data_IF_517727972165
#
_entry.id   IF_517727972165
#
_cell.length_a   1.000
_cell.length_b   1.000
_cell.length_c   1.000
_cell.angle_alpha   90.00
_cell.angle_beta   90.00
_cell.angle_gamma   90.00
#
_symmetry.space_group_name_H-M   'P 1'
#
loop_
_entity.id
_entity.type
_entity.pdbx_description
1 polymer ?
#
# COMPACT_ATOMS: atom_id res chain seq x y z
N UNK A 1 -12.90 -10.98 -63.04
CA UNK A 1 -13.77 -10.10 -62.25
C UNK A 1 -12.68 -10.28 -60.83
N UNK A 2 -11.80 -8.81 -61.13
CA UNK A 2 -10.94 -8.93 -60.46
C UNK A 2 -11.02 -8.18 -59.03
N UNK A 3 -10.63 -9.00 -57.97
CA UNK A 3 -10.81 -8.31 -56.81
C UNK A 3 -9.77 -8.00 -56.18
N UNK A 4 -9.82 -6.82 -55.43
CA UNK A 4 -8.33 -6.03 -54.84
C UNK A 4 -8.30 -6.19 -53.45
N UNK A 5 -7.28 -6.69 -53.19
CA UNK A 5 -6.53 -7.03 -51.81
C UNK A 5 -6.31 -5.71 -51.15
N UNK A 6 -6.95 -5.06 -50.40
CA UNK A 6 -6.21 -4.13 -49.26
C UNK A 6 -5.35 -4.46 -48.48
N UNK A 7 -4.62 -3.70 -48.37
CA UNK A 7 -3.25 -4.47 -47.01
C UNK A 7 -3.55 -3.28 -46.30
N UNK A 8 -3.64 -3.59 -44.78
CA UNK A 8 -3.60 -2.68 -43.71
C UNK A 8 -2.71 -2.94 -43.09
N UNK A 9 -1.79 -1.69 -43.07
CA UNK A 9 -0.43 -1.50 -42.67
C UNK A 9 -0.54 -1.01 -41.07
N UNK A 10 0.10 -1.72 -39.92
CA UNK A 10 -0.04 -1.88 -38.70
C UNK A 10 1.39 -1.40 -38.17
N UNK A 11 1.41 0.12 -37.59
CA UNK A 11 2.63 0.58 -37.32
C UNK A 11 3.56 -0.17 -35.56
N UNK A 12 4.29 -0.56 -35.60
CA UNK A 12 5.57 -0.96 -34.82
C UNK A 12 5.64 -0.21 -33.42
N UNK A 13 4.87 -0.98 -32.84
CA UNK A 13 4.92 -0.28 -31.57
C UNK A 13 6.45 -0.09 -30.84
N UNK A 14 7.31 1.29 -30.38
CA UNK A 14 8.31 1.55 -29.76
C UNK A 14 8.46 0.77 -28.58
N UNK A 15 9.26 -0.17 -28.37
CA UNK A 15 9.85 -0.99 -27.04
C UNK A 15 10.74 0.24 -26.24
N UNK A 16 9.75 0.60 -24.65
CA UNK A 16 10.01 1.64 -24.08
C UNK A 16 10.93 0.55 -23.16
N UNK A 17 12.29 1.63 -22.72
CA UNK A 17 13.68 1.44 -22.03
C UNK A 17 13.03 0.85 -20.46
N UNK A 18 14.15 0.12 -20.34
CA UNK A 18 14.23 -0.89 -18.87
C UNK A 18 14.73 0.16 -18.31
N UNK A 19 13.63 0.62 -16.55
CA UNK A 19 14.04 1.35 -16.11
C UNK A 19 15.38 0.04 -15.02
N UNK A 20 16.33 0.67 -15.14
CA UNK A 20 17.16 -0.23 -13.96
C UNK A 20 16.66 0.16 -12.55
N UNK A 21 16.78 -0.48 -11.74
CA UNK A 21 16.39 -0.96 -10.41
C UNK A 21 17.77 -0.97 -10.01
N UNK A 22 17.85 0.31 -9.10
CA UNK A 22 19.26 0.46 -8.40
C UNK A 22 19.10 -0.47 -7.16
N UNK A 23 19.74 -1.41 -6.72
CA UNK A 23 20.32 -2.08 -5.99
C UNK A 23 21.01 -1.64 -4.40
N UNK A 24 20.46 -1.16 -3.64
CA UNK A 24 20.98 -1.00 -2.45
C UNK A 24 21.63 -1.56 -1.73
N UNK A 25 22.88 -1.80 -1.61
CA UNK A 25 23.81 -2.45 -0.75
C UNK A 25 23.45 -2.86 0.71
N UNK A 26 23.49 -4.32 0.60
CA UNK A 26 23.51 -4.53 2.20
C UNK A 26 24.54 -4.55 2.68
N UNK A 27 25.05 -4.51 3.91
CA UNK A 27 26.06 -3.90 4.62
C UNK A 27 26.73 -5.58 4.93
N UNK A 28 28.57 -5.60 4.77
CA UNK A 28 28.44 -6.90 5.02
C UNK A 28 28.63 -7.22 6.68
N UNK A 29 28.08 -8.52 6.59
CA UNK A 29 28.22 -9.51 7.88
C UNK A 29 29.18 -9.41 8.87
N UNK A 30 29.46 -8.90 9.52
CA UNK A 30 30.44 -9.17 10.72
C UNK A 30 30.69 -10.70 11.24
N UNK A 31 31.92 -11.22 10.96
CA UNK A 31 31.97 -12.88 11.07
C UNK A 31 32.32 -12.91 12.63
N UNK A 32 31.73 -13.04 13.98
CA UNK A 32 31.77 -13.40 14.91
C UNK A 32 31.75 -15.19 14.67
N UNK A 33 33.39 -14.98 14.77
CA UNK A 33 34.17 -16.49 15.21
C UNK A 33 34.33 -16.24 16.64
N UNK A 34 32.71 -17.26 17.27
CA UNK A 34 33.09 -17.46 18.22
C UNK A 34 33.64 -19.44 18.44
N UNK A 35 34.43 -19.57 19.29
CA UNK A 35 35.28 -20.76 19.72
C UNK A 35 33.96 -21.90 19.89
N UNK A 36 33.99 -22.34 19.25
CA UNK A 36 33.02 -23.66 19.52
C UNK A 36 33.70 -24.71 19.79
N UNK A 37 34.87 -25.24 20.71
CA UNK A 37 35.51 -26.83 20.64
C UNK A 37 35.42 -27.43 21.81
N UNK A 38 34.88 -26.87 22.74
CA UNK A 38 35.05 -27.79 24.37
C UNK A 38 33.93 -28.47 24.77
N UNK A 39 32.69 -28.29 24.14
CA UNK A 39 31.29 -28.79 24.95
C UNK A 39 30.78 -30.01 23.92
N UNK A 40 30.82 -30.40 22.84
CA UNK A 40 30.29 -31.37 22.13
C UNK A 40 30.12 -33.05 22.45
N UNK A 41 31.09 -33.49 23.25
CA UNK A 41 31.16 -34.68 23.51
C UNK A 41 30.23 -35.53 24.73
N UNK A 42 29.26 -34.66 25.33
CA UNK A 42 28.39 -34.83 26.46
C UNK A 42 27.01 -34.61 25.88
N UNK A 43 26.58 -34.34 24.77
CA UNK A 43 25.13 -34.01 24.10
C UNK A 43 24.74 -35.05 23.19
N UNK A 44 25.84 -35.73 22.63
CA UNK A 44 25.37 -36.77 21.30
C UNK A 44 24.31 -37.88 21.63
N UNK A 45 24.77 -38.15 23.23
CA UNK A 45 23.76 -39.62 23.86
C UNK A 45 22.86 -38.86 24.24
N UNK A 46 22.41 -38.42 24.67
CA UNK A 46 21.11 -37.32 24.98
C UNK A 46 20.01 -37.24 24.13
N UNK A 47 20.60 -36.74 22.77
CA UNK A 47 19.87 -36.60 21.49
C UNK A 47 19.24 -37.40 20.80
N UNK A 48 19.96 -38.73 20.86
CA UNK A 48 19.37 -39.60 20.12
C UNK A 48 18.74 -40.67 20.67
N UNK A 49 18.73 -40.75 22.37
CA UNK A 49 17.55 -40.96 23.69
C UNK A 49 15.99 -39.83 23.08
N UNK A 50 16.31 -38.57 23.02
CA UNK A 50 15.22 -37.74 22.61
C UNK A 50 14.97 -37.91 21.38
N UNK A 51 15.29 -38.05 20.50
CA UNK A 51 14.91 -38.42 18.84
C UNK A 51 14.20 -40.03 19.22
N UNK A 52 14.31 -40.97 19.62
CA UNK A 52 13.41 -42.00 19.54
C UNK A 52 12.05 -41.67 20.01
N UNK A 53 12.19 -41.33 21.56
CA UNK A 53 10.93 -40.76 22.17
C UNK A 53 10.22 -40.26 21.21
N UNK A 54 10.91 -38.87 20.95
CA UNK A 54 10.12 -37.82 19.90
C UNK A 54 9.67 -38.60 18.89
N UNK A 55 10.16 -39.80 17.81
CA UNK A 55 9.56 -40.52 17.52
C UNK A 55 8.43 -41.12 17.54
N UNK A 56 8.39 -41.96 18.81
CA UNK A 56 7.25 -42.63 19.16
C UNK A 56 6.52 -41.52 19.61
N UNK A 57 6.03 -40.26 19.96
CA UNK A 57 5.08 -39.34 20.49
C UNK A 57 4.72 -38.69 19.14
N UNK A 58 5.51 -38.37 18.21
CA UNK A 58 5.28 -37.80 16.69
C UNK A 58 5.13 -39.01 16.37
N UNK A 59 4.58 -40.04 16.43
CA UNK A 59 3.58 -41.15 15.79
C UNK A 59 2.37 -39.87 15.34
N UNK A 60 2.70 -39.65 14.34
CA UNK A 60 1.88 -38.02 14.18
C UNK A 60 0.53 -38.37 13.59
N UNK A 61 -0.50 -37.74 14.55
CA UNK A 61 -1.88 -37.86 14.31
C UNK A 61 -2.21 -37.92 12.78
N UNK A 62 -2.26 -38.71 11.63
CA UNK A 62 -2.23 -39.10 10.85
C UNK A 62 -4.28 -38.80 10.13
N UNK A 63 -4.55 -37.91 9.70
CA UNK A 63 -5.55 -37.45 8.91
C UNK A 63 -5.95 -38.35 7.78
N UNK A 64 -6.59 -39.31 7.70
CA UNK A 64 -6.98 -39.90 6.95
C UNK A 64 -8.51 -39.53 6.25
N UNK A 65 -8.82 -39.58 5.27
CA UNK A 65 -10.43 -39.68 4.24
C UNK A 65 -10.35 -41.29 4.30
N UNK A 66 -12.14 -41.63 4.60
CA UNK A 66 -12.03 -43.28 4.34
C UNK A 66 -13.03 -42.93 2.87
N UNK A 67 -14.37 -42.17 3.00
CA UNK A 67 -15.61 -42.18 1.96
C UNK A 67 -15.54 -40.88 1.64
N UNK A 68 -16.42 -40.99 0.51
CA UNK A 68 -16.84 -39.34 -0.11
C UNK A 68 -18.20 -39.74 -0.71
N UNK A 69 -18.82 -38.58 -0.28
CA UNK A 69 -20.07 -38.33 -0.93
C UNK A 69 -20.58 -37.15 -2.02
N UNK A 70 -21.45 -37.29 -3.21
CA UNK A 70 -21.15 -36.46 -3.71
C UNK A 70 -22.64 -36.08 -3.83
N UNK A 71 -22.75 -34.31 -3.06
CA UNK A 71 -24.01 -33.65 -3.42
C UNK A 71 -24.40 -32.94 -4.24
N UNK A 72 -25.51 -33.23 -5.14
CA UNK A 72 -25.83 -32.25 -6.59
C UNK A 72 -27.04 -30.64 -5.70
N UNK A 73 -26.75 -29.62 -6.30
CA UNK A 73 -27.21 -28.78 -6.15
C UNK A 73 -27.65 -27.96 -7.35
N UNK A 74 -28.80 -27.53 -6.81
CA UNK A 74 -29.51 -26.63 -8.40
C UNK A 74 -28.63 -25.24 -8.72
N UNK A 75 -28.51 -25.08 -9.55
CA UNK A 75 -28.21 -23.75 -9.87
C UNK A 75 -29.23 -22.95 -9.83
N UNK A 76 -28.62 -21.44 -9.08
CA UNK A 76 -29.31 -20.57 -8.85
C UNK A 76 -29.06 -19.19 -9.16
N UNK A 77 -29.66 -18.17 -9.29
CA UNK A 77 -29.19 -16.63 -9.71
C UNK A 77 -28.22 -16.36 -8.43
N UNK A 78 -26.71 -15.83 -8.79
CA UNK A 78 -26.02 -15.48 -7.81
C UNK A 78 -26.17 -13.93 -7.69
N UNK A 79 -25.58 -13.43 -6.98
CA UNK A 79 -25.09 -12.02 -6.53
C UNK A 79 -24.08 -11.24 -6.47
N UNK A 80 -23.09 -12.65 -7.10
CA UNK A 80 -21.38 -11.96 -7.03
C UNK A 80 -21.06 -11.19 -8.04
N UNK A 81 -20.53 -10.14 -7.74
CA UNK A 81 -20.03 -8.95 -8.77
C UNK A 81 -19.08 -9.03 -9.20
N UNK A 82 -18.11 -10.13 -8.90
CA UNK A 82 -17.10 -10.68 -9.74
C UNK A 82 -16.49 -11.33 -11.06
N UNK A 83 -17.92 -11.41 -11.20
CA UNK A 83 -18.61 -11.90 -12.36
C UNK A 83 -17.97 -11.09 -13.63
N UNK A 84 -17.30 -11.40 -14.58
CA UNK A 84 -16.83 -10.46 -15.64
C UNK A 84 -18.30 -9.71 -16.69
N UNK A 85 -19.37 -10.81 -16.79
CA UNK A 85 -19.98 -10.49 -17.63
C UNK A 85 -21.31 -11.45 -17.89
N UNK A 86 -22.60 -10.89 -18.54
CA UNK A 86 -23.88 -12.41 -17.78
C UNK A 86 -23.90 -12.68 -16.34
N UNK A 87 -24.88 -13.48 -16.45
CA UNK A 87 -25.81 -13.20 -14.97
C UNK A 87 -24.66 -14.37 -13.93
N UNK A 88 -24.43 -13.80 -12.62
CA UNK A 88 -23.84 -14.50 -12.00
C UNK A 88 -24.43 -16.28 -11.37
N UNK A 89 -23.66 -17.50 -11.32
CA UNK A 89 -23.92 -18.32 -11.40
C UNK A 89 -23.83 -18.46 -9.36
N UNK A 90 -24.93 -19.06 -8.38
CA UNK A 90 -24.70 -20.12 -7.91
C UNK A 90 -25.47 -21.37 -7.12
N UNK A 91 -24.48 -22.07 -5.85
CA UNK A 91 -25.52 -23.22 -5.80
C UNK A 91 -26.73 -22.85 -4.78
N UNK A 92 -27.86 -23.32 -5.06
CA UNK A 92 -28.96 -23.44 -3.77
C UNK A 92 -28.51 -24.14 -2.47
N UNK A 93 -28.77 -23.84 -1.25
CA UNK A 93 -28.75 -24.53 -0.23
C UNK A 93 -29.37 -25.87 0.19
N UNK A 94 -30.40 -26.11 -0.69
CA UNK A 94 -30.98 -27.63 -0.82
C UNK A 94 -30.33 -28.60 -1.44
N UNK A 95 -29.89 -29.96 -1.32
CA UNK A 95 -28.94 -30.74 -2.29
C UNK A 95 -30.43 -31.26 -3.31
N UNK A 96 -30.55 -31.88 -4.80
CA UNK A 96 -31.90 -32.25 -4.82
C UNK A 96 -31.44 -33.83 -5.24
N UNK A 97 -29.97 -34.46 -4.93
CA UNK A 97 -29.58 -35.26 -5.20
C UNK A 97 -28.36 -35.68 -4.58
N UNK A 98 -28.05 -36.87 -4.16
CA UNK A 98 -26.95 -37.29 -3.35
C UNK A 98 -26.27 -38.80 -4.12
N UNK A 99 -25.12 -38.52 -4.47
CA UNK A 99 -24.71 -40.06 -4.99
C UNK A 99 -24.59 -41.04 -3.52
N UNK A 100 -24.20 -41.98 -3.77
CA UNK A 100 -23.78 -43.11 -2.70
C UNK A 100 -22.40 -42.80 -2.44
N UNK A 101 -22.40 -43.12 -0.97
CA UNK A 101 -21.23 -42.81 -0.47
C UNK A 101 -20.16 -43.57 -1.26
N UNK A 102 -18.68 -43.19 -1.80
CA UNK A 102 -18.32 -43.96 -2.15
C UNK A 102 -16.29 -44.14 -1.28
N UNK A 103 -15.26 -45.07 -1.51
CA UNK A 103 -14.91 -45.04 -1.04
C UNK A 103 -13.06 -43.87 -1.61
N UNK A 104 -12.41 -43.41 -0.88
CA UNK A 104 -11.72 -42.27 -1.49
C UNK A 104 -10.63 -42.93 -2.66
N UNK A 105 -9.86 -44.05 -2.16
CA UNK A 105 -8.99 -44.49 -2.79
C UNK A 105 -10.05 -44.76 -4.55
N UNK A 106 -11.24 -45.54 -4.67
CA UNK A 106 -11.89 -45.87 -5.93
C UNK A 106 -12.18 -44.38 -6.60
N UNK A 107 -12.64 -43.10 -5.92
CA UNK A 107 -12.99 -42.12 -6.23
C UNK A 107 -11.53 -41.68 -7.15
N UNK A 108 -10.51 -41.30 -6.00
CA UNK A 108 -9.45 -41.24 -7.19
C UNK A 108 -8.71 -41.61 -8.19
N UNK A 109 -8.89 -42.96 -8.13
CA UNK A 109 -8.58 -44.07 -9.28
C UNK A 109 -9.13 -43.46 -10.72
N UNK A 110 -10.28 -42.60 -10.45
CA UNK A 110 -11.20 -42.07 -11.81
C UNK A 110 -11.02 -40.75 -11.80
N UNK A 111 -10.00 -40.23 -11.10
CA UNK A 111 -9.21 -38.64 -11.16
C UNK A 111 -8.40 -38.49 -12.83
N UNK A 112 -8.74 -37.87 -13.27
CA UNK A 112 -7.72 -37.08 -14.41
C UNK A 112 -6.49 -37.11 -14.14
N UNK A 113 -5.49 -37.86 -14.42
CA UNK A 113 -4.19 -37.51 -13.78
C UNK A 113 -3.36 -35.88 -14.72
N UNK A 114 -4.16 -35.23 -16.19
CA UNK A 114 -3.54 -34.00 -16.28
C UNK A 114 -4.96 -32.96 -15.23
N UNK A 115 -4.21 -32.01 -14.49
CA UNK A 115 -4.77 -31.06 -13.54
C UNK A 115 -5.66 -29.86 -15.17
N UNK A 116 -7.01 -29.64 -14.18
CA UNK A 116 -7.49 -28.59 -15.66
C UNK A 116 -6.57 -27.11 -15.50
N UNK A 117 -6.54 -27.08 -16.77
CA UNK A 117 -6.04 -25.38 -16.65
C UNK A 117 -7.36 -24.50 -16.63
N UNK A 118 -6.88 -23.63 -15.87
CA UNK A 118 -7.62 -22.12 -14.89
C UNK A 118 -8.80 -22.01 -16.55
N UNK A 119 -8.21 -22.25 -17.39
CA UNK A 119 -9.41 -21.57 -18.59
C UNK A 119 -10.56 -22.60 -18.53
N UNK A 120 -10.53 -23.72 -18.44
CA UNK A 120 -11.24 -25.01 -18.34
C UNK A 120 -12.14 -25.05 -16.94
N UNK A 121 -12.07 -24.33 -16.00
CA UNK A 121 -12.46 -24.10 -14.56
C UNK A 121 -13.52 -22.95 -14.92
N UNK A 122 -13.35 -21.86 -15.95
CA UNK A 122 -14.57 -21.23 -15.77
C UNK A 122 -15.61 -21.41 -16.95
N UNK A 123 -16.78 -21.39 -16.15
CA UNK A 123 -17.43 -21.26 -16.90
C UNK A 123 -17.91 -20.09 -17.81
N UNK A 124 -18.66 -20.52 -19.24
CA UNK A 124 -18.51 -19.43 -20.20
C UNK A 124 -20.07 -18.27 -20.12
N UNK A 125 -20.30 -16.91 -20.13
CA UNK A 125 -21.73 -16.32 -19.99
C UNK A 125 -22.78 -16.83 -20.98
N UNK A 126 -22.83 -17.11 -21.43
CA UNK A 126 -23.58 -18.45 -22.52
C UNK A 126 -24.33 -19.37 -21.85
N UNK A 127 -23.18 -20.22 -21.37
CA UNK A 127 -23.46 -21.08 -20.95
C UNK A 127 -24.02 -21.00 -19.52
N UNK A 128 -23.67 -20.52 -18.57
CA UNK A 128 -24.24 -19.67 -17.54
C UNK A 128 -25.60 -19.32 -17.73
N UNK A 129 -25.87 -18.72 -18.84
CA UNK A 129 -27.37 -18.38 -19.28
C UNK A 129 -28.08 -19.68 -19.58
N UNK A 130 -27.66 -20.69 -20.26
CA UNK A 130 -28.40 -22.40 -20.67
C UNK A 130 -28.75 -22.47 -19.37
N UNK A 131 -27.58 -22.55 -18.55
CA UNK A 131 -27.92 -23.66 -17.07
C UNK A 131 -29.13 -22.48 -16.10
N UNK A 132 -29.32 -21.73 -16.18
CA UNK A 132 -30.18 -20.92 -15.50
C UNK A 132 -31.48 -21.13 -16.39
N UNK A 133 -31.71 -20.93 -17.45
CA UNK A 133 -33.10 -21.67 -18.43
C UNK A 133 -33.30 -23.18 -18.03
N UNK A 134 -32.18 -23.68 -18.05
CA UNK A 134 -33.07 -24.52 -17.76
C UNK A 134 -32.99 -25.16 -16.29
N UNK A 135 -33.24 -24.48 -15.87
CA UNK A 135 -33.35 -24.20 -14.13
C UNK A 135 -34.74 -23.73 -13.80
N UNK A 136 -35.20 -23.20 -14.81
CA UNK A 136 -36.64 -22.70 -14.95
C UNK A 136 -36.32 -20.95 -14.59
N UNK A 137 -35.43 -20.31 -14.72
CA UNK A 137 -35.63 -19.35 -14.57
C UNK A 137 -36.16 -18.66 -16.09
N UNK A 138 -37.21 -17.48 -15.83
CA UNK A 138 -36.83 -16.68 -17.09
C UNK A 138 -35.95 -15.83 -17.43
N UNK A 139 -35.82 -15.30 -18.65
CA UNK A 139 -34.47 -14.17 -19.21
C UNK A 139 -34.93 -13.00 -18.70
N UNK A 140 -35.95 -12.65 -17.90
CA UNK A 140 -36.48 -11.25 -17.37
C UNK A 140 -35.51 -11.49 -15.86
N UNK A 141 -35.69 -12.85 -15.43
CA UNK A 141 -35.05 -12.14 -13.66
C UNK A 141 -33.61 -12.30 -14.12
N UNK A 142 -33.38 -12.90 -15.28
CA UNK A 142 -31.90 -12.81 -15.29
C UNK A 142 -30.93 -11.98 -15.60
N UNK A 143 -32.24 -10.79 -16.36
CA UNK A 143 -31.47 -9.73 -16.75
C UNK A 143 -31.61 -8.62 -15.56
N UNK A 144 -32.67 -9.04 -14.31
CA UNK A 144 -32.61 -8.05 -13.00
C UNK A 144 -31.64 -8.17 -12.38
N UNK A 145 -31.22 -9.80 -12.19
CA UNK A 145 -30.09 -9.61 -11.51
C UNK A 145 -28.80 -9.59 -12.16
N UNK A 146 -28.68 -9.66 -12.96
CA UNK A 146 -27.55 -8.90 -13.95
C UNK A 146 -26.95 -7.59 -13.88
N UNK A 147 -28.37 -6.65 -13.84
CA UNK A 147 -28.38 -5.57 -13.47
C UNK A 147 -28.30 -4.82 -11.81
N UNK A 148 -28.98 -5.72 -11.23
CA UNK A 148 -28.35 -6.20 -9.78
C UNK A 148 -26.67 -5.88 -9.51
N UNK A 149 -26.33 -7.15 -9.86
CA UNK A 149 -24.73 -7.51 -10.32
C UNK A 149 -23.61 -6.47 -10.54
N UNK A 150 -24.46 -5.63 -11.46
CA UNK A 150 -23.83 -4.54 -11.94
C UNK A 150 -23.63 -3.67 -11.06
N UNK A 151 -24.62 -2.98 -10.58
CA UNK A 151 -24.98 -2.16 -9.78
C UNK A 151 -23.79 -2.37 -8.23
N UNK A 152 -24.25 -3.07 -7.82
CA UNK A 152 -23.01 -3.72 -7.08
C UNK A 152 -21.57 -3.58 -7.47
N UNK A 153 -21.32 -3.93 -8.24
CA UNK A 153 -19.68 -4.24 -9.16
C UNK A 153 -19.57 -2.44 -9.38
N UNK A 154 -20.51 -1.40 -9.52
CA UNK A 154 -20.30 0.17 -9.90
C UNK A 154 -20.12 0.47 -8.35
N UNK A 155 -20.86 -0.13 -7.29
CA UNK A 155 -21.14 0.71 -5.50
C UNK A 155 -19.64 0.33 -5.63
N UNK A 156 -18.94 -1.05 -5.89
CA UNK A 156 -17.63 -1.40 -5.40
C UNK A 156 -16.51 -0.92 -5.58
N UNK A 157 -16.74 -0.03 -7.55
CA UNK A 157 -15.98 0.23 -8.09
C UNK A 157 -15.65 2.14 -7.64
N UNK A 158 -16.66 2.58 -7.40
CA UNK A 158 -17.12 3.82 -6.40
C UNK A 158 -16.22 3.74 -4.79
N UNK A 159 -16.01 2.54 -4.01
CA UNK A 159 -15.71 2.54 -2.84
C UNK A 159 -14.05 2.27 -3.04
N UNK A 160 -13.87 1.68 -3.88
CA UNK A 160 -12.33 1.33 -4.04
C UNK A 160 -11.72 2.94 -4.98
N UNK A 161 -12.13 3.73 -5.33
CA UNK A 161 -11.90 4.70 -6.02
C UNK A 161 -11.95 5.91 -4.67
N UNK A 162 -13.19 6.03 -4.00
CA UNK A 162 -13.28 6.74 -2.58
C UNK A 162 -11.73 6.18 -1.70
N UNK A 163 -11.69 5.13 -1.44
CA UNK A 163 -10.25 4.12 -0.81
C UNK A 163 -9.10 5.38 -0.70
N UNK A 164 -8.68 5.44 -2.49
CA UNK A 164 -7.49 5.98 -3.28
C UNK A 164 -7.43 7.37 -2.86
N UNK A 165 -8.66 8.28 -3.03
CA UNK A 165 -8.62 9.77 -2.44
C UNK A 165 -8.85 9.72 -1.17
N UNK A 166 -9.65 9.01 -0.10
CA UNK A 166 -8.90 9.29 1.55
C UNK A 166 -7.71 9.11 1.73
N UNK A 167 -6.50 8.10 0.94
CA UNK A 167 -5.35 8.36 0.92
C UNK A 167 -4.42 9.75 0.59
N UNK A 168 -5.07 10.19 -0.12
CA UNK A 168 -4.45 11.58 -0.99
C UNK A 168 -4.98 12.54 0.03
N UNK A 169 -6.25 12.52 0.33
CA UNK A 169 -6.66 14.01 1.08
C UNK A 169 -6.03 13.77 2.35
N UNK A 170 -5.71 12.38 3.12
CA UNK A 170 -4.84 12.43 4.25
C UNK A 170 -3.65 12.56 4.08
N UNK A 171 -2.81 12.76 2.85
CA UNK A 171 -1.54 13.03 2.16
C UNK A 171 -1.73 14.67 2.44
N UNK A 172 -2.59 15.11 1.44
CA UNK A 172 -2.39 16.59 1.29
C UNK A 172 -3.24 17.33 2.50
N UNK A 173 -3.86 16.58 3.88
CA UNK A 173 -4.20 17.25 4.98
C UNK A 173 -2.98 17.22 5.99
N UNK A 174 -2.23 15.97 6.02
CA UNK A 174 -0.55 16.10 6.59
C UNK A 174 0.37 17.08 6.25
N UNK A 175 0.26 17.36 5.30
CA UNK A 175 1.02 18.51 4.46
C UNK A 175 0.28 19.98 4.81
N UNK A 176 -0.92 20.32 4.60
CA UNK A 176 -1.38 21.56 5.36
C UNK A 176 -1.19 20.94 6.61
N UNK A 177 -1.20 20.44 7.76
CA UNK A 177 -0.70 20.32 9.06
C UNK A 177 0.46 20.98 9.19
N UNK A 178 1.79 20.16 8.61
CA UNK A 178 2.70 20.95 8.61
C UNK A 178 3.12 22.07 8.10
N UNK A 179 2.78 22.55 6.94
CA UNK A 179 2.74 24.19 6.42
C UNK A 179 2.27 25.06 8.02
N UNK A 180 1.41 24.45 8.32
CA UNK A 180 0.51 25.35 9.68
C UNK A 180 1.78 25.85 10.54
N UNK A 181 2.46 24.28 10.79
CA UNK A 181 3.77 24.52 11.80
C UNK A 181 4.76 25.32 11.27
N UNK A 182 5.16 25.41 10.43
CA UNK A 182 5.93 26.27 9.30
C UNK A 182 5.90 27.65 8.98
N UNK A 183 5.22 27.67 8.64
CA UNK A 183 4.30 29.39 8.25
C UNK A 183 3.80 30.00 9.81
N UNK A 184 4.16 29.61 10.77
CA UNK A 184 4.06 30.26 12.27
C UNK A 184 5.49 30.50 12.32
N UNK A 185 6.80 30.09 12.16
CA UNK A 185 7.58 30.29 12.52
C UNK A 185 8.66 31.48 11.96
N UNK A 186 8.51 31.58 10.79
CA UNK A 186 8.99 33.04 10.22
C UNK A 186 8.42 34.25 10.54
N UNK A 187 7.32 34.40 10.58
CA UNK A 187 6.78 35.66 10.93
C UNK A 187 6.94 36.25 12.30
N UNK A 188 7.24 34.57 13.27
CA UNK A 188 7.61 35.65 14.52
C UNK A 188 9.21 36.09 14.28
N UNK A 189 9.76 35.71 13.61
CA UNK A 189 11.42 36.05 13.46
C UNK A 189 11.24 37.72 13.05
N UNK A 190 10.68 37.39 11.61
CA UNK A 190 10.46 38.72 11.15
C UNK A 190 9.53 39.79 11.76
N UNK A 191 9.25 39.77 13.20
CA UNK A 191 8.75 40.62 13.86
C UNK A 191 9.63 41.43 14.66
N UNK A 192 10.88 40.67 15.01
CA UNK A 192 11.71 40.98 16.26
C UNK A 192 12.98 41.80 15.27
N UNK A 193 12.89 41.31 14.05
CA UNK A 193 14.01 42.13 13.04
C UNK A 193 13.68 43.42 13.13
N UNK A 194 12.42 44.06 12.70
CA UNK A 194 12.21 45.59 12.61
C UNK A 194 12.15 46.19 14.03
N UNK A 195 12.12 45.43 15.31
CA UNK A 195 12.62 45.80 16.71
C UNK A 195 13.88 45.88 16.74
N UNK A 196 14.41 44.80 16.27
CA UNK A 196 15.95 45.18 16.39
C UNK A 196 16.57 46.15 15.46
N UNK A 197 16.33 46.47 14.25
CA UNK A 197 16.67 47.88 13.14
C UNK A 197 15.99 49.47 13.95
N UNK A 198 14.57 49.37 14.92
CA UNK A 198 14.41 50.38 15.78
C UNK A 198 15.38 50.79 16.72
N UNK A 199 16.32 49.47 17.76
CA UNK A 199 17.05 49.49 18.52
C UNK A 199 18.60 49.97 18.44
N UNK A 200 18.80 49.92 17.27
CA UNK A 200 19.86 50.00 16.47
C UNK A 200 19.94 51.83 16.41
N UNK A 201 18.73 52.04 15.87
CA UNK A 201 18.75 53.66 15.39
C UNK A 201 18.80 54.51 16.67
N UNK A 202 18.00 53.99 17.11
CA UNK A 202 18.06 54.84 18.63
C UNK A 202 19.10 55.06 19.65
N UNK A 203 19.92 53.74 19.19
CA UNK A 203 21.89 53.89 19.90
C UNK A 203 22.75 54.76 19.11
N UNK A 204 22.27 54.76 17.94
CA UNK A 204 23.55 55.61 17.11
C UNK A 204 22.81 56.94 17.19
N UNK A 205 21.27 57.58 17.37
CA UNK A 205 21.32 58.63 17.67
C UNK A 205 21.66 59.31 19.34
N UNK A 206 21.45 57.95 20.17
CA UNK A 206 22.09 58.87 21.60
C UNK A 206 23.53 58.69 21.48
N UNK A 207 24.28 58.11 20.85
CA UNK A 207 25.78 58.34 20.86
C UNK A 207 25.90 59.62 20.24
N UNK A 208 25.25 60.14 19.18
CA UNK A 208 25.36 61.13 18.20
C UNK A 208 25.63 62.28 19.06
N UNK A 209 24.11 62.73 19.69
CA UNK A 209 24.08 63.21 20.33
C UNK A 209 25.17 63.71 21.64
N UNK A 210 25.80 62.80 22.22
CA UNK A 210 26.79 63.02 23.06
C UNK A 210 27.77 63.89 22.65
N UNK A 211 28.38 63.59 21.28
CA UNK A 211 29.91 64.28 21.21
C UNK A 211 29.61 65.71 20.58
N UNK A 212 28.20 65.94 20.06
CA UNK A 212 28.20 67.48 20.30
C UNK A 212 28.11 68.56 21.18
N UNK A 213 27.73 67.43 22.94
CA UNK A 213 28.02 68.52 23.96
C UNK A 213 29.20 68.45 24.52
N UNK A 214 30.66 67.52 24.10
CA UNK A 214 31.84 67.68 23.74
C UNK A 214 32.62 68.62 23.77
N UNK A 215 31.97 69.03 22.37
CA UNK A 215 32.64 70.22 21.92
C UNK A 215 32.58 71.45 22.74
N UNK A 216 31.46 71.71 23.07
CA UNK A 216 30.66 72.95 23.65
C UNK A 216 31.40 73.53 24.74
N UNK A 217 32.13 72.72 25.62
CA UNK A 217 32.87 72.84 26.87
C UNK A 217 34.22 73.24 26.73
N UNK A 218 34.92 72.42 25.60
CA UNK A 218 36.38 72.47 25.40
C UNK A 218 36.54 74.33 25.04
N UNK A 219 35.59 75.06 23.85
CA UNK A 219 35.85 76.61 23.84
C UNK A 219 35.81 77.26 24.65
N UNK A 220 35.30 76.97 25.61
CA UNK A 220 34.60 78.05 27.27
C UNK A 220 36.06 78.17 27.46
N UNK A 221 37.41 76.79 27.86
CA UNK A 221 38.15 76.93 28.92
C UNK A 221 39.61 77.26 28.03
N UNK A 222 39.42 77.90 26.48
CA UNK A 222 40.15 78.25 26.00
C UNK A 222 40.06 79.86 25.49
N UNK A 223 38.97 80.59 25.82
CA UNK A 223 38.13 81.85 26.36
C UNK A 223 38.92 82.63 27.49
N UNK A 224 38.82 81.71 28.28
CA UNK A 224 39.69 81.99 29.78
C UNK A 224 40.81 82.28 29.94
N UNK A 225 41.63 81.59 28.89
CA UNK A 225 43.16 81.72 29.27
C UNK A 225 43.78 82.76 28.17
N UNK A 226 42.82 83.83 27.47
CA UNK A 226 43.47 84.45 26.62
C UNK A 226 42.50 85.89 27.13
N UNK A 227 42.16 86.04 28.38
CA UNK A 227 41.52 87.08 28.91
C UNK A 227 42.85 87.01 29.99
N UNK A 228 42.76 85.96 30.70
CA UNK A 228 44.19 86.51 31.82
C UNK A 228 45.18 87.05 31.06
N UNK A 229 46.04 86.56 29.92
CA UNK A 229 47.18 86.84 29.56
C UNK A 229 47.01 88.35 28.90
N UNK A 230 46.05 89.06 28.90
CA UNK A 230 45.98 90.11 28.24
C UNK A 230 45.58 91.15 29.70
N UNK A 231 46.00 90.61 31.31
CA UNK A 231 46.17 91.66 32.11
C UNK A 231 47.41 91.60 33.05
N UNK A 232 48.38 91.06 32.40
CA UNK A 232 49.75 90.94 32.69
C UNK A 232 50.42 91.89 31.45
#
# INVERSE_FOLDING_TARGET
MAATSATTNTPHRQQRRRNAVIFAAFPPQAQIQRTKSAMKKGIESLDDSLHTMYRSISKGKTVRFGVVSVSFYSPVLGDNPSAPRGPSLTIGWKPYSSANAVPVDRFEEHRPEILRHHLQLVIPPDERHRRLEDAGYTSKQIIAAVRETNKARDQRKKTMQGVFRQKEEEMIDSIRQSTKSFVRRPWQMLRNIDEEAELDELWTRANTSNIDNGNKTSKKHSSWKRKVAKAA
#
